data_IF_601635491305
#
_entry.id   IF_601635491305
#
_cell.length_a   1.000
_cell.length_b   1.000
_cell.length_c   1.000
_cell.angle_alpha   90.00
_cell.angle_beta   90.00
_cell.angle_gamma   90.00
#
_symmetry.space_group_name_H-M   'P 1'
#
loop_
_entity.id
_entity.type
_entity.pdbx_description
1 polymer ?
#
# COMPACT_ATOMS: atom_id res chain seq x y z
N UNK A 1 -10.57 10.61 25.29
CA UNK A 1 -11.13 9.76 24.16
C UNK A 1 -11.42 10.07 22.59
N UNK A 2 -11.56 11.60 22.61
CA UNK A 2 -12.00 11.80 21.15
C UNK A 2 -10.39 12.67 21.11
N UNK A 3 -9.56 12.89 21.69
CA UNK A 3 -8.00 13.34 21.50
C UNK A 3 -7.28 12.49 21.16
N UNK A 4 -7.52 10.76 21.96
CA UNK A 4 -7.03 9.70 21.15
C UNK A 4 -6.59 8.84 19.53
N UNK A 5 -8.35 9.39 19.65
CA UNK A 5 -8.54 9.12 18.16
C UNK A 5 -8.27 9.80 17.20
N UNK A 6 -8.57 11.10 17.24
CA UNK A 6 -7.85 11.87 16.30
C UNK A 6 -6.61 11.82 16.23
N UNK A 7 -5.49 11.84 17.36
CA UNK A 7 -4.08 11.60 16.86
C UNK A 7 -3.72 10.50 16.00
N UNK A 8 -4.62 9.32 16.17
CA UNK A 8 -4.43 7.92 15.54
C UNK A 8 -4.74 8.51 14.16
N UNK A 9 -5.56 9.05 13.89
CA UNK A 9 -5.85 9.33 12.48
C UNK A 9 -4.94 10.16 11.84
N UNK A 10 -4.42 11.14 12.48
CA UNK A 10 -2.90 12.32 12.25
C UNK A 10 -1.94 11.29 11.48
N UNK A 11 -1.74 10.40 12.27
CA UNK A 11 -0.98 9.45 12.82
C UNK A 11 -0.47 8.48 11.20
N UNK A 12 -1.84 8.37 10.15
CA UNK A 12 -1.93 7.30 9.04
C UNK A 12 -1.37 8.28 7.89
N UNK A 13 0.02 7.53 7.04
CA UNK A 13 0.45 8.85 5.99
C UNK A 13 -0.50 8.66 4.53
N UNK A 14 -0.33 9.75 4.22
CA UNK A 14 -0.99 10.14 2.58
C UNK A 14 0.00 9.29 1.77
N UNK A 15 -0.37 8.76 0.49
CA UNK A 15 0.40 8.27 -0.55
C UNK A 15 1.60 9.34 -0.61
N UNK A 16 1.46 10.34 -0.72
CA UNK A 16 2.46 11.68 -1.11
C UNK A 16 3.67 11.56 0.43
N UNK A 17 2.67 11.52 1.19
CA UNK A 17 3.83 11.38 2.63
C UNK A 17 5.00 10.21 2.77
N UNK A 18 3.99 9.26 2.26
CA UNK A 18 4.89 8.00 1.76
C UNK A 18 5.99 8.20 0.63
N UNK A 19 5.89 8.68 0.02
CA UNK A 19 6.58 8.93 -1.34
C UNK A 19 7.59 9.89 -0.92
N UNK A 20 7.55 10.68 0.21
CA UNK A 20 8.81 11.36 0.69
C UNK A 20 9.69 10.75 1.37
N UNK A 21 9.19 9.71 2.42
CA UNK A 21 9.48 9.05 2.80
C UNK A 21 10.53 7.98 2.30
N UNK A 22 10.16 7.17 1.14
CA UNK A 22 10.65 6.35 0.19
C UNK A 22 11.86 7.72 -0.25
N UNK A 23 11.55 8.86 -0.65
CA UNK A 23 12.31 9.25 -1.74
C UNK A 23 13.70 9.70 -0.76
N UNK A 24 13.02 9.58 0.65
CA UNK A 24 14.80 9.88 1.96
C UNK A 24 15.13 8.80 1.91
N UNK A 25 14.73 7.75 1.70
CA UNK A 25 15.70 6.19 1.74
C UNK A 25 16.28 6.16 0.79
N UNK A 26 16.39 7.10 -0.52
CA UNK A 26 16.54 6.60 -1.54
C UNK A 26 18.14 7.86 -2.34
N UNK A 27 18.54 8.42 -0.81
CA UNK A 27 19.21 9.60 -0.67
C UNK A 27 20.23 9.02 -0.28
N UNK A 28 21.92 9.36 -0.50
CA UNK A 28 22.42 8.82 0.45
C UNK A 28 23.18 10.04 1.01
N UNK A 29 22.97 11.14 0.79
CA UNK A 29 22.79 12.24 2.24
C UNK A 29 22.10 13.08 2.59
N UNK A 30 21.55 12.35 3.35
CA UNK A 30 20.64 13.35 4.23
C UNK A 30 20.51 14.55 4.38
N UNK A 31 21.70 15.53 4.62
CA UNK A 31 21.74 17.11 4.68
C UNK A 31 21.30 17.60 2.86
N UNK A 32 20.50 18.30 2.96
CA UNK A 32 19.30 18.74 1.90
C UNK A 32 18.53 18.37 1.20
N UNK A 33 18.45 16.72 2.08
CA UNK A 33 17.51 15.74 1.33
C UNK A 33 15.95 16.52 1.35
N UNK A 34 15.72 17.25 2.40
CA UNK A 34 14.21 18.22 2.48
C UNK A 34 13.92 19.16 1.29
N UNK A 35 14.94 19.69 0.76
CA UNK A 35 15.19 20.78 -0.53
C UNK A 35 15.11 19.76 -1.65
N UNK A 36 15.50 18.75 -1.88
CA UNK A 36 15.61 17.94 -2.81
C UNK A 36 14.03 17.48 -3.42
N UNK A 37 13.63 16.89 -1.91
CA UNK A 37 12.16 15.90 -1.88
C UNK A 37 11.36 17.05 -2.51
N UNK A 38 11.29 18.36 -1.76
CA UNK A 38 10.30 19.18 -1.74
C UNK A 38 10.38 19.54 -3.67
N UNK A 39 11.34 20.01 -4.22
CA UNK A 39 11.68 20.16 -5.48
C UNK A 39 10.99 18.96 -6.48
N UNK A 40 11.24 18.10 -6.54
CA UNK A 40 11.16 16.56 -6.99
C UNK A 40 9.37 16.41 -6.79
N UNK A 41 8.73 16.92 -5.88
CA UNK A 41 7.41 16.53 -5.99
C UNK A 41 6.31 17.82 -5.98
N UNK A 42 7.14 19.16 -6.16
CA UNK A 42 7.06 20.51 -6.25
C UNK A 42 6.05 21.32 -5.19
N UNK A 43 6.35 20.64 -4.14
CA UNK A 43 6.12 21.29 -2.47
C UNK A 43 6.86 22.04 -2.10
N UNK A 44 6.44 23.02 -0.66
CA UNK A 44 6.85 23.65 -0.08
C UNK A 44 8.31 22.82 0.98
N UNK A 45 9.52 23.12 0.72
CA UNK A 45 10.54 22.43 1.96
C UNK A 45 10.20 22.47 3.19
N UNK A 46 9.24 23.85 3.72
CA UNK A 46 8.89 23.58 5.09
C UNK A 46 7.64 22.68 5.44
N UNK A 47 7.26 22.22 4.20
CA UNK A 47 5.85 21.04 4.01
C UNK A 47 6.68 19.73 4.66
N UNK A 48 8.27 19.36 3.89
CA UNK A 48 8.83 18.75 4.18
C UNK A 48 8.99 18.08 5.31
N UNK A 49 9.79 19.44 5.30
CA UNK A 49 10.21 19.72 6.74
C UNK A 49 9.59 19.39 7.99
N UNK A 50 8.01 19.93 7.91
CA UNK A 50 7.47 19.63 9.20
C UNK A 50 6.64 18.23 9.03
N UNK A 51 6.67 17.55 8.17
CA UNK A 51 6.72 16.09 8.30
C UNK A 51 7.77 14.99 8.63
N UNK A 52 8.67 16.02 8.31
CA UNK A 52 9.86 14.61 8.64
C UNK A 52 9.85 14.91 10.42
N UNK A 53 9.86 16.38 10.93
CA UNK A 53 9.40 16.68 12.42
C UNK A 53 8.78 15.66 13.30
N UNK A 54 7.66 15.62 12.48
CA UNK A 54 6.77 14.88 12.98
C UNK A 54 7.15 13.58 12.97
N UNK A 55 8.18 12.95 11.83
CA UNK A 55 8.31 11.37 11.97
C UNK A 55 9.15 10.93 12.96
N UNK A 56 10.42 12.22 13.35
CA UNK A 56 10.70 12.23 14.41
C UNK A 56 10.35 12.10 15.94
N UNK A 57 9.21 12.95 16.06
CA UNK A 57 8.43 13.12 17.19
C UNK A 57 7.86 11.70 17.83
N UNK A 58 7.79 11.23 16.59
CA UNK A 58 7.09 9.92 16.53
C UNK A 58 7.53 8.36 16.49
N UNK A 59 9.52 8.70 16.45
CA UNK A 59 10.28 7.40 16.28
C UNK A 59 10.44 6.70 14.99
N UNK A 60 9.68 7.19 13.96
CA UNK A 60 10.07 6.46 12.79
C UNK A 60 11.64 6.88 11.44
N UNK A 61 11.65 8.38 12.40
CA UNK A 61 13.19 8.75 12.03
C UNK A 61 14.02 9.15 13.38
N UNK A 62 15.10 8.89 12.85
CA UNK A 62 16.18 9.55 13.98
C UNK A 62 16.17 11.08 13.39
N UNK A 63 16.75 11.77 14.43
CA UNK A 63 17.11 13.40 14.52
C UNK A 63 18.01 13.52 13.14
N UNK A 64 18.95 12.41 12.53
CA UNK A 64 19.87 12.68 11.81
C UNK A 64 18.83 12.17 10.42
N UNK A 65 17.60 11.86 9.99
CA UNK A 65 16.31 11.72 9.33
C UNK A 65 16.97 10.06 8.34
N UNK A 66 17.54 9.30 9.39
CA UNK A 66 17.16 7.86 9.32
C UNK A 66 16.48 7.20 9.78
N UNK A 67 15.86 6.07 9.34
CA UNK A 67 14.58 5.47 10.01
C UNK A 67 15.51 3.86 10.82
N UNK A 68 14.71 4.30 11.70
CA UNK A 68 14.39 3.57 13.32
C UNK A 68 14.13 2.01 12.89
N UNK A 69 14.21 1.18 13.23
CA UNK A 69 13.59 -0.10 12.61
C UNK A 69 12.06 -0.33 12.84
N UNK A 70 11.61 0.82 13.82
CA UNK A 70 9.70 0.54 13.90
C UNK A 70 9.30 0.81 12.63
N UNK A 71 10.50 2.66 12.44
CA UNK A 71 10.23 3.16 11.29
C UNK A 71 10.23 2.59 9.69
N UNK A 72 11.14 1.49 9.88
CA UNK A 72 11.28 0.30 8.70
C UNK A 72 10.18 -0.28 8.45
N UNK A 73 9.94 -0.85 9.61
CA UNK A 73 8.61 -1.71 9.60
C UNK A 73 7.66 -1.24 9.46
N UNK A 74 7.03 0.52 9.96
CA UNK A 74 5.88 0.93 9.64
C UNK A 74 5.84 1.34 7.96
N UNK A 75 6.78 1.63 7.80
CA UNK A 75 7.19 2.32 6.24
C UNK A 75 6.32 1.16 5.44
N UNK A 76 7.23 0.38 5.71
CA UNK A 76 6.98 -1.24 4.42
C UNK A 76 5.27 -1.56 4.99
N UNK A 77 4.87 -1.56 5.76
CA UNK A 77 3.41 -1.99 6.06
C UNK A 77 2.98 -1.12 5.32
N UNK A 78 2.55 0.27 5.52
CA UNK A 78 1.62 1.12 4.54
C UNK A 78 2.21 1.39 3.18
N UNK A 79 3.12 1.12 3.06
CA UNK A 79 3.67 1.25 1.28
C UNK A 79 3.03 -0.17 0.62
N UNK A 80 3.02 -1.25 1.72
CA UNK A 80 2.35 -2.58 0.75
C UNK A 80 1.03 -2.36 1.06
N UNK A 81 0.37 -1.64 1.62
CA UNK A 81 -1.01 -1.49 1.72
C UNK A 81 -1.68 -0.45 0.90
N UNK A 82 -1.36 0.16 0.24
CA UNK A 82 -1.51 1.38 -0.44
C UNK A 82 -0.92 0.93 -2.18
N UNK A 83 -0.20 0.07 -2.29
CA UNK A 83 -0.15 -1.31 -3.70
C UNK A 83 -1.03 -2.29 -3.45
N UNK A 84 -1.35 -2.94 -2.27
CA UNK A 84 -2.66 -4.00 -2.37
C UNK A 84 -3.94 -3.39 -2.27
N UNK A 85 -4.01 -2.27 -2.02
CA UNK A 85 -5.15 -1.34 -2.26
C UNK A 85 -5.41 -0.95 -3.36
N UNK A 86 -4.87 -0.42 -4.64
CA UNK A 86 -4.64 0.10 -5.43
C UNK A 86 -5.29 -1.14 -6.36
N UNK A 87 -4.46 -2.31 -6.56
CA UNK A 87 -4.37 -3.36 -6.93
C UNK A 87 -6.04 -3.79 -6.61
N UNK A 88 -6.26 -3.88 -5.53
CA UNK A 88 -7.48 -4.48 -4.92
C UNK A 88 -9.11 -3.68 -5.66
N UNK A 89 -8.94 -2.17 -5.65
CA UNK A 89 -10.04 -1.56 -6.57
C UNK A 89 -9.56 -1.76 -7.82
N UNK A 90 -8.44 -1.54 -8.71
CA UNK A 90 -8.31 -2.04 -9.93
C UNK A 90 -9.04 -3.09 -10.05
N UNK A 91 -9.15 -4.24 -9.62
CA UNK A 91 -9.70 -5.61 -9.63
C UNK A 91 -11.54 -5.77 -9.22
N UNK A 92 -11.68 -4.75 -9.01
CA UNK A 92 -12.90 -4.70 -8.31
C UNK A 92 -13.75 -4.33 -9.39
N UNK A 93 -13.07 -2.92 -10.34
CA UNK A 93 -13.56 -2.70 -11.66
C UNK A 93 -13.61 -0.89 -11.40
N UNK A 94 -12.58 -0.28 -10.39
CA UNK A 94 -12.89 1.06 -10.27
C UNK A 94 -11.66 1.21 -11.10
N UNK A 95 -12.12 2.71 -11.57
CA UNK A 95 -11.41 3.70 -12.66
C UNK A 95 -10.09 3.94 -11.80
N UNK A 96 -8.83 4.53 -12.76
CA UNK A 96 -7.91 5.33 -12.39
C UNK A 96 -8.35 6.49 -11.56
N UNK A 97 -9.31 6.99 -12.00
CA UNK A 97 -9.56 8.52 -11.49
C UNK A 97 -10.08 8.24 -9.87
N UNK A 98 -10.86 7.41 -9.72
CA UNK A 98 -12.10 6.77 -8.91
C UNK A 98 -10.95 6.10 -7.98
N UNK A 99 -10.05 5.18 -7.97
CA UNK A 99 -8.99 4.96 -7.05
C UNK A 99 -7.94 6.02 -6.46
N UNK A 100 -7.77 6.81 -7.74
CA UNK A 100 -6.79 8.21 -7.06
C UNK A 100 -7.87 9.00 -6.05
N UNK A 101 -8.87 9.23 -5.95
CA UNK A 101 -9.13 9.85 -5.26
C UNK A 101 -9.81 8.81 -3.89
N UNK A 102 -9.56 7.97 -4.08
CA UNK A 102 -10.59 6.86 -2.64
C UNK A 102 -8.85 6.75 -1.81
N UNK A 103 -8.27 6.28 -2.32
CA UNK A 103 -7.00 5.75 -1.84
C UNK A 103 -6.53 6.41 -0.58
N UNK A 104 -6.25 7.78 0.03
CA UNK A 104 -6.29 8.45 1.04
C UNK A 104 -7.40 8.34 1.79
N UNK A 105 -8.36 8.54 1.53
CA UNK A 105 -9.53 8.61 2.21
C UNK A 105 -9.99 7.32 2.77
N UNK A 106 -9.40 6.23 2.23
CA UNK A 106 -9.52 4.77 2.40
C UNK A 106 -8.61 4.76 3.75
N UNK A 107 -7.68 5.30 3.51
CA UNK A 107 -6.47 4.91 4.31
C UNK A 107 -6.48 5.69 5.75
N UNK A 108 -7.09 6.89 5.42
CA UNK A 108 -7.47 7.75 7.12
C UNK A 108 -8.37 7.25 7.37
N UNK A 109 -9.78 7.20 7.22
CA UNK A 109 -10.97 6.72 7.80
C UNK A 109 -11.25 5.07 7.98
N UNK A 110 -10.29 4.48 7.87
CA UNK A 110 -10.66 2.67 7.78
C UNK A 110 -8.92 2.34 8.54
N UNK A 111 -9.31 1.91 9.61
CA UNK A 111 -8.04 1.14 10.53
C UNK A 111 -7.20 0.05 9.21
N UNK A 112 -6.08 -0.07 9.36
CA UNK A 112 -5.26 -0.88 8.61
C UNK A 112 -5.62 -1.90 8.61
N UNK A 113 -5.57 -2.71 10.02
CA UNK A 113 -5.99 -4.06 10.11
C UNK A 113 -7.37 -4.43 9.34
N UNK A 114 -8.25 -3.76 9.44
CA UNK A 114 -9.44 -3.67 8.54
C UNK A 114 -9.72 -3.89 7.02
N UNK A 115 -8.89 -2.98 6.28
CA UNK A 115 -8.12 -2.73 4.93
C UNK A 115 -7.45 -4.23 4.52
N UNK A 116 -6.09 -4.23 5.66
CA UNK A 116 -5.67 -5.46 5.01
C UNK A 116 -6.14 -6.87 5.05
N UNK A 117 -7.53 -7.05 6.37
CA UNK A 117 -8.29 -8.22 6.18
C UNK A 117 -9.39 -8.19 5.00
N UNK A 118 -9.89 -6.95 4.63
CA UNK A 118 -10.62 -6.82 3.05
C UNK A 118 -9.54 -7.42 2.08
N UNK A 119 -8.28 -6.83 1.75
CA UNK A 119 -7.76 -7.30 1.19
C UNK A 119 -7.05 -8.78 0.75
N UNK A 120 -6.94 -9.15 1.89
CA UNK A 120 -6.25 -10.75 1.96
C UNK A 120 -7.89 -11.46 1.74
N UNK A 121 -8.93 -11.62 2.40
CA UNK A 121 -10.23 -12.14 2.08
C UNK A 121 -10.47 -12.04 0.85
N UNK A 122 -10.43 -10.97 -0.28
CA UNK A 122 -10.55 -11.33 -1.54
C UNK A 122 -9.81 -11.88 -2.13
N UNK A 123 -7.89 -11.86 -1.62
CA UNK A 123 -7.35 -12.33 -2.28
C UNK A 123 -7.22 -13.73 -2.09
N UNK A 124 -7.84 -14.60 -1.01
CA UNK A 124 -8.06 -16.37 -0.75
C UNK A 124 -8.94 -16.66 -1.94
N UNK A 125 -10.28 -15.77 -1.70
CA UNK A 125 -11.43 -16.18 -2.64
C UNK A 125 -10.99 -16.45 -4.11
N UNK A 126 -10.25 -15.50 -4.90
CA UNK A 126 -9.80 -15.32 -5.90
C UNK A 126 -8.50 -16.32 -6.11
N UNK A 127 -8.09 -16.73 -5.15
CA UNK A 127 -7.25 -17.88 -5.35
C UNK A 127 -8.04 -19.13 -5.51
N UNK A 128 -8.74 -19.71 -4.51
CA UNK A 128 -9.59 -20.33 -4.55
C UNK A 128 -10.51 -20.87 -5.74
N UNK A 129 -11.20 -19.71 -6.24
CA UNK A 129 -11.65 -20.07 -7.57
C UNK A 129 -10.67 -20.38 -8.84
N UNK A 130 -9.63 -19.71 -8.48
CA UNK A 130 -8.59 -20.01 -9.95
C UNK A 130 -8.35 -21.39 -9.67
N UNK A 131 -7.91 -21.83 -8.68
CA UNK A 131 -8.03 -23.25 -8.53
C UNK A 131 -9.03 -24.39 -8.94
N UNK A 132 -10.27 -24.02 -8.33
CA UNK A 132 -11.41 -24.77 -8.80
C UNK A 132 -11.42 -24.56 -10.56
N UNK A 133 -11.33 -23.32 -11.30
CA UNK A 133 -11.32 -23.38 -12.86
C UNK A 133 -10.32 -24.13 -13.53
N UNK A 134 -8.99 -24.37 -12.59
CA UNK A 134 -7.92 -25.17 -13.22
C UNK A 134 -8.45 -26.58 -13.32
N UNK A 135 -8.45 -26.79 -11.87
CA UNK A 135 -9.02 -28.08 -11.91
C UNK A 135 -10.59 -28.98 -12.96
N UNK A 136 -11.64 -27.73 -13.20
CA UNK A 136 -12.48 -27.96 -13.94
C UNK A 136 -11.96 -28.17 -15.21
N UNK A 137 -10.81 -27.35 -15.68
CA UNK A 137 -10.14 -27.12 -17.56
C UNK A 137 -9.16 -28.37 -17.09
N UNK A 138 -8.52 -29.19 -16.25
CA UNK A 138 -8.07 -30.66 -16.13
C UNK A 138 -9.00 -31.64 -16.21
N UNK A 139 -10.08 -31.46 -15.70
CA UNK A 139 -11.25 -32.57 -16.17
C UNK A 139 -11.91 -32.50 -17.44
N UNK A 140 -12.21 -31.22 -18.15
CA UNK A 140 -12.48 -31.46 -19.35
C UNK A 140 -11.53 -31.67 -20.68
N UNK A 141 -10.29 -31.13 -20.09
CA UNK A 141 -9.42 -31.92 -20.73
C UNK A 141 -8.87 -33.53 -20.90
N UNK A 142 -8.85 -34.04 -19.68
CA UNK A 142 -9.05 -35.76 -19.85
C UNK A 142 -10.13 -36.03 -20.02
N UNK A 143 -11.65 -35.58 -20.26
CA UNK A 143 -12.33 -35.89 -20.81
C UNK A 143 -12.46 -36.25 -22.31
N UNK A 144 -11.97 -35.00 -22.69
CA UNK A 144 -12.55 -34.67 -24.09
C UNK A 144 -10.87 -36.08 -24.92
N UNK A 145 -9.98 -35.75 -24.36
CA UNK A 145 -8.71 -37.03 -24.55
C UNK A 145 -8.89 -38.45 -24.63
N UNK A 146 -9.88 -38.64 -23.77
CA UNK A 146 -10.77 -39.88 -23.73
C UNK A 146 -11.49 -40.54 -24.82
N UNK A 147 -12.22 -39.28 -25.07
CA UNK A 147 -13.50 -39.39 -26.67
C UNK A 147 -12.23 -39.57 -27.31
N UNK A 148 -10.98 -39.12 -27.66
CA UNK A 148 -10.38 -39.25 -28.64
C UNK A 148 -9.78 -40.30 -28.82
N UNK A 149 -9.32 -41.00 -27.93
CA UNK A 149 -8.95 -42.46 -27.66
C UNK A 149 -10.31 -43.75 -28.23
N UNK A 150 -11.36 -43.38 -28.11
CA UNK A 150 -12.31 -44.53 -28.31
C UNK A 150 -13.33 -44.14 -29.31
N UNK A 151 -12.54 -43.21 -30.70
CA UNK A 151 -13.50 -42.97 -31.30
C UNK A 151 -14.55 -44.02 -32.46
N UNK A 152 -15.50 -43.94 -32.38
CA UNK A 152 -16.35 -45.12 -33.11
C UNK A 152 -16.36 -45.07 -34.29
#
# INVERSE_FOLDING_TARGET
>A
MEKGEHLKRQNRPTMLQLQYLQGLSRVEKKRGAQGSIAEYYGVNRSTVNRYFKNCIERGILTESLEFTAAGEEWLERYTKLYENLEKYLEEIGAKPEEIEESLDVMVENIDIHMLELMINAYTEKKSVYKKKENELDQEIQHNLQKCKRHPV
#
